data_IF_644026567142
#
_entry.id   IF_644026567142
#
_cell.length_a   1.000
_cell.length_b   1.000
_cell.length_c   1.000
_cell.angle_alpha   90.00
_cell.angle_beta   90.00
_cell.angle_gamma   90.00
#
_symmetry.space_group_name_H-M   'P 1'
#
loop_
_entity.id
_entity.type
_entity.pdbx_description
1 polymer ?
#
# COMPACT_ATOMS: atom_id res chain seq x y z
N UNK A 1 64.60 -9.13 6.93
CA UNK A 1 63.92 -8.18 7.01
C UNK A 1 62.42 -8.01 6.59
N UNK A 2 61.55 -9.41 6.90
CA UNK A 2 60.23 -9.51 5.73
C UNK A 2 59.29 -9.10 7.01
N UNK A 3 59.49 -9.05 8.15
CA UNK A 3 58.42 -8.69 9.40
C UNK A 3 57.53 -7.10 9.49
N UNK A 4 57.91 -6.13 8.19
CA UNK A 4 57.63 -4.40 8.71
C UNK A 4 56.19 -5.01 7.59
N UNK A 5 56.28 -5.23 6.65
CA UNK A 5 55.01 -5.03 5.91
C UNK A 5 53.79 -5.63 6.09
N UNK A 6 53.95 -6.75 6.99
CA UNK A 6 52.58 -7.52 7.55
C UNK A 6 51.85 -6.56 8.68
N UNK A 7 52.70 -5.67 8.73
CA UNK A 7 51.71 -5.02 9.92
C UNK A 7 51.05 -3.02 9.25
N UNK A 8 51.68 -3.40 7.70
CA UNK A 8 51.24 -1.91 7.29
C UNK A 8 49.86 -2.71 6.25
N UNK A 9 49.41 -4.22 6.13
CA UNK A 9 48.71 -5.00 5.18
C UNK A 9 48.00 -4.89 5.94
N UNK A 10 48.09 -5.30 7.29
CA UNK A 10 46.83 -5.13 8.08
C UNK A 10 45.85 -3.78 8.82
N UNK A 11 47.06 -2.55 8.66
CA UNK A 11 46.37 -1.10 8.89
C UNK A 11 45.06 -1.06 7.81
N UNK A 12 46.10 -0.86 6.34
CA UNK A 12 44.97 -0.79 5.39
C UNK A 12 43.96 -2.17 5.35
N UNK A 13 44.10 -2.78 5.39
CA UNK A 13 42.32 -3.90 5.89
C UNK A 13 41.34 -2.97 6.44
N UNK A 14 42.34 -2.80 7.74
CA UNK A 14 41.11 -2.46 8.65
C UNK A 14 40.63 -0.94 8.21
N UNK A 15 41.47 -0.22 7.27
CA UNK A 15 41.07 1.07 7.05
C UNK A 15 39.57 0.81 5.81
N UNK A 16 39.96 0.44 4.90
CA UNK A 16 38.34 -0.36 3.99
C UNK A 16 37.60 -1.01 4.88
N UNK A 17 37.40 -1.31 6.53
CA UNK A 17 36.20 -1.85 6.47
C UNK A 17 35.11 -0.64 7.57
N UNK A 18 36.40 0.08 7.57
CA UNK A 18 35.66 1.66 7.74
C UNK A 18 34.38 2.52 6.48
N UNK A 19 33.66 1.40 6.17
CA UNK A 19 32.87 1.76 4.95
C UNK A 19 32.13 3.50 5.51
N UNK A 20 32.21 3.77 4.20
CA UNK A 20 31.86 5.26 3.51
C UNK A 20 29.98 4.29 3.80
N UNK A 21 29.24 5.04 4.63
CA UNK A 21 27.75 5.02 4.54
C UNK A 21 27.26 5.76 3.42
N UNK A 22 26.72 5.25 2.30
CA UNK A 22 26.32 5.65 1.18
C UNK A 22 25.15 5.76 1.54
N UNK A 23 25.16 7.42 2.15
CA UNK A 23 23.66 7.81 2.20
C UNK A 23 22.73 7.75 0.38
N UNK A 24 22.20 6.92 0.21
CA UNK A 24 21.70 6.92 -0.83
C UNK A 24 20.54 8.27 -0.78
N UNK A 25 20.20 9.15 -1.16
CA UNK A 25 19.41 10.18 -1.41
C UNK A 25 18.56 10.40 -2.19
N UNK A 26 17.94 9.05 -2.14
CA UNK A 26 16.69 8.59 -3.35
C UNK A 26 15.99 10.39 -3.77
N UNK A 27 16.15 10.29 -4.92
CA UNK A 27 15.44 11.88 -5.40
C UNK A 27 13.92 12.13 -5.21
N UNK A 28 13.60 12.87 -4.66
CA UNK A 28 11.94 12.94 -4.55
C UNK A 28 11.24 12.53 -5.77
N UNK A 29 10.48 11.41 -5.95
CA UNK A 29 9.74 11.50 -6.87
C UNK A 29 7.90 12.31 -6.72
N UNK A 30 7.75 13.63 -7.52
CA UNK A 30 6.57 14.22 -7.64
C UNK A 30 5.54 14.08 -8.78
N UNK A 31 4.58 13.70 -8.60
CA UNK A 31 3.62 13.42 -9.95
C UNK A 31 2.74 14.86 -10.08
N UNK A 32 3.01 16.13 -11.38
CA UNK A 32 2.26 16.92 -11.50
C UNK A 32 1.32 16.95 -11.95
N UNK A 33 1.13 15.55 -12.81
CA UNK A 33 -0.43 15.10 -13.49
C UNK A 33 -0.34 13.58 -13.15
N UNK A 34 -1.72 13.16 -13.55
CA UNK A 34 -2.20 11.79 -13.36
C UNK A 34 -1.33 10.39 -14.06
N UNK A 35 -0.56 9.44 -13.51
CA UNK A 35 -0.15 8.96 -14.18
C UNK A 35 -0.78 7.23 -14.27
N UNK A 36 -1.06 6.51 -15.14
CA UNK A 36 -1.92 5.21 -15.25
C UNK A 36 -0.37 4.43 -15.08
N UNK A 37 -0.35 3.00 -14.46
CA UNK A 37 -0.06 2.03 -14.48
C UNK A 37 -0.54 0.84 -14.48
N UNK A 38 -0.43 0.53 -15.63
CA UNK A 38 -1.06 -1.12 -16.50
C UNK A 38 -0.64 -2.23 -15.77
N UNK A 39 -1.24 -3.08 -15.02
CA UNK A 39 -1.60 -4.41 -14.64
C UNK A 39 -1.38 -5.11 -15.33
N UNK A 40 -0.54 -6.35 -16.22
CA UNK A 40 -1.27 -7.03 -16.88
C UNK A 40 -1.94 -8.24 -16.38
N UNK A 41 -1.19 -8.60 -14.71
CA UNK A 41 -1.66 -9.63 -13.83
C UNK A 41 -2.12 -9.00 -12.25
N UNK A 42 -3.12 -8.97 -12.34
CA UNK A 42 -4.46 -8.87 -12.67
C UNK A 42 -4.62 -7.76 -13.94
N UNK A 43 -5.47 -7.85 -14.71
CA UNK A 43 -5.63 -7.11 -16.10
C UNK A 43 -6.32 -5.26 -15.09
N UNK A 44 -5.47 -4.88 -14.43
CA UNK A 44 -6.43 -3.51 -13.61
C UNK A 44 -5.14 -2.39 -14.38
N UNK A 45 -6.05 -1.00 -14.14
CA UNK A 45 -5.12 0.28 -14.80
C UNK A 45 -5.27 0.50 -13.02
N UNK A 46 -4.17 1.40 -12.87
CA UNK A 46 -4.13 2.27 -11.37
C UNK A 46 -3.94 3.74 -12.05
N UNK A 47 -4.30 4.09 -11.47
CA UNK A 47 -4.16 5.98 -11.86
C UNK A 47 -2.83 6.64 -10.27
N UNK A 48 -2.12 6.90 -10.37
CA UNK A 48 -1.28 7.57 -9.23
C UNK A 48 -1.98 9.51 -9.87
N UNK A 49 -2.42 9.85 -8.84
CA UNK A 49 -2.76 10.99 -8.66
C UNK A 49 -2.22 12.54 -8.68
N UNK A 50 -2.26 13.18 -9.77
CA UNK A 50 -1.18 14.59 -9.49
C UNK A 50 -1.06 15.03 -8.27
N UNK A 51 0.04 15.50 -8.00
CA UNK A 51 -0.07 16.03 -6.43
C UNK A 51 0.91 14.91 -5.26
N UNK A 52 0.80 13.57 -5.81
CA UNK A 52 1.54 12.43 -5.08
C UNK A 52 3.12 12.63 -5.12
N UNK A 53 3.75 12.25 -4.14
CA UNK A 53 5.13 12.63 -3.29
C UNK A 53 4.97 11.07 -3.19
N UNK A 54 6.87 10.58 -3.36
CA UNK A 54 7.38 9.92 -3.25
C UNK A 54 9.01 9.44 -2.87
N UNK A 55 9.89 9.03 -2.04
CA UNK A 55 11.04 8.23 -2.19
C UNK A 55 11.42 7.73 -3.40
N UNK A 56 10.42 6.63 -3.26
CA UNK A 56 10.80 5.73 -4.52
C UNK A 56 9.28 4.57 -4.38
N UNK A 57 9.20 4.75 -5.92
CA UNK A 57 8.28 3.16 -6.93
C UNK A 57 8.96 2.57 -7.34
N UNK A 58 8.38 1.02 -6.80
CA UNK A 58 8.75 -0.07 -7.25
C UNK A 58 7.69 -0.43 -8.07
N UNK A 59 7.32 -0.52 -9.28
CA UNK A 59 6.40 -1.37 -9.93
C UNK A 59 6.69 -3.00 -10.06
N UNK A 60 5.99 -3.92 -9.49
CA UNK A 60 5.98 -5.63 -10.03
C UNK A 60 4.57 -6.13 -10.34
N UNK A 61 5.13 -7.39 -10.53
CA UNK A 61 3.88 -8.01 -11.16
C UNK A 61 2.77 -7.70 -10.05
N UNK A 62 1.89 -7.04 -10.55
CA UNK A 62 0.13 -7.05 -9.68
C UNK A 62 0.50 -6.57 -8.32
N UNK A 63 2.05 -5.80 -8.13
CA UNK A 63 2.25 -4.52 -6.64
C UNK A 63 2.79 -3.66 -7.00
N UNK A 64 2.84 -2.64 -6.20
CA UNK A 64 3.07 -1.70 -5.98
C UNK A 64 3.74 -1.60 -4.92
N UNK A 65 4.95 -1.07 -4.49
CA UNK A 65 5.75 -1.16 -3.70
C UNK A 65 6.00 0.49 -3.56
N UNK A 66 5.92 1.34 -2.67
CA UNK A 66 6.07 2.79 -2.51
C UNK A 66 6.81 3.30 -0.96
N UNK A 67 8.29 3.95 -1.63
CA UNK A 67 8.57 4.80 -0.03
C UNK A 67 8.05 5.75 0.23
N UNK A 68 7.44 6.16 1.13
CA UNK A 68 6.84 7.82 1.26
C UNK A 68 7.43 8.50 2.34
N UNK A 69 7.74 9.63 2.40
CA UNK A 69 8.50 10.42 2.90
C UNK A 69 7.58 10.80 4.43
N UNK A 70 8.20 11.37 5.49
CA UNK A 70 7.38 11.90 6.09
C UNK A 70 6.52 12.85 6.08
N UNK A 71 5.08 13.34 6.33
CA UNK A 71 4.40 14.05 5.91
C UNK A 71 3.82 14.26 4.50
N UNK A 72 4.33 13.15 3.78
CA UNK A 72 4.47 13.40 1.78
C UNK A 72 3.18 12.13 1.89
N UNK A 73 2.34 12.52 0.63
CA UNK A 73 1.22 12.47 0.78
C UNK A 73 1.27 11.21 -0.92
N UNK A 74 0.58 10.04 -0.89
CA UNK A 74 0.72 9.17 -2.42
C UNK A 74 -0.29 8.97 -2.46
N UNK A 75 -1.14 9.37 -3.56
CA UNK A 75 -2.47 8.89 -3.82
C UNK A 75 -2.59 7.93 -5.20
N UNK A 76 -3.36 7.57 -4.89
CA UNK A 76 -4.02 6.09 -6.22
C UNK A 76 -5.46 6.39 -6.11
N UNK A 77 -5.82 5.15 -7.08
CA UNK A 77 -7.13 5.52 -7.76
C UNK A 77 -7.71 4.74 -8.67
N UNK A 78 -8.47 3.40 -8.75
CA UNK A 78 -8.79 2.78 -9.65
C UNK A 78 -10.16 2.52 -9.93
N UNK A 79 -10.86 2.33 -10.83
CA UNK A 79 -12.23 2.14 -11.56
C UNK A 79 -13.07 0.70 -10.95
N UNK A 80 -11.67 0.01 -11.07
CA UNK A 80 -12.43 -1.71 -11.04
C UNK A 80 -12.45 -2.55 -9.54
N UNK A 81 -11.06 -2.08 -9.39
CA UNK A 81 -10.62 -2.82 -8.16
C UNK A 81 -10.26 -2.45 -6.94
N UNK A 82 -10.40 -2.88 -5.77
CA UNK A 82 -9.89 -2.42 -4.32
C UNK A 82 -8.47 -2.72 -4.02
N UNK A 83 -7.94 -2.20 -3.21
CA UNK A 83 -6.45 -2.16 -2.29
C UNK A 83 -6.38 -3.34 -1.62
N UNK A 84 -5.58 -3.98 -1.50
CA UNK A 84 -4.68 -4.03 0.14
C UNK A 84 -3.12 -3.47 0.22
N UNK A 85 -3.03 -3.64 1.54
CA UNK A 85 -2.10 -2.95 1.93
C UNK A 85 -1.51 -3.59 2.92
N UNK A 86 -0.06 -3.69 2.79
CA UNK A 86 1.12 -4.50 3.85
C UNK A 86 2.37 -3.65 3.67
N UNK A 87 3.35 -3.66 5.13
CA UNK A 87 4.99 -3.17 4.95
C UNK A 87 5.00 -2.68 6.61
N UNK A 88 5.73 -1.71 5.97
CA UNK A 88 6.03 -1.16 7.57
C UNK A 88 4.74 0.61 7.77
N UNK A 89 3.95 0.41 8.31
CA UNK A 89 2.75 1.33 8.14
C UNK A 89 2.15 1.70 9.29
N UNK A 90 2.58 2.88 10.16
CA UNK A 90 2.05 3.69 10.78
C UNK A 90 0.88 4.80 11.02
N UNK A 91 0.64 4.25 9.29
CA UNK A 91 -0.23 5.69 8.94
C UNK A 91 -1.69 5.37 8.40
N UNK A 92 -2.01 6.43 8.23
CA UNK A 92 -3.68 6.08 7.99
C UNK A 92 -4.06 5.43 6.32
N UNK A 93 -4.27 4.79 6.09
CA UNK A 93 -4.67 4.08 5.08
C UNK A 93 -5.61 4.32 4.88
N UNK A 94 -6.44 5.23 4.51
CA UNK A 94 -7.82 5.25 4.05
C UNK A 94 -8.07 4.56 2.22
N UNK A 95 -8.48 3.44 2.40
CA UNK A 95 -9.56 3.33 1.01
C UNK A 95 -11.12 3.62 1.09
N UNK A 96 -11.58 4.05 0.09
CA UNK A 96 -12.54 4.40 0.34
C UNK A 96 -13.31 4.34 -1.70
N UNK A 97 -14.67 3.66 -1.66
CA UNK A 97 -14.83 2.94 -2.56
C UNK A 97 -16.57 3.72 -2.88
N UNK A 98 -16.32 4.98 -3.39
CA UNK A 98 -17.67 5.95 -3.16
C UNK A 98 -18.17 5.59 -5.11
N UNK A 99 -19.36 4.44 -4.99
CA UNK A 99 -19.71 3.67 -6.53
C UNK A 99 -18.37 2.94 -7.20
N UNK A 100 -17.86 3.04 -8.27
CA UNK A 100 -16.93 2.43 -9.21
C UNK A 100 -15.72 2.21 -8.69
N UNK A 101 -15.17 3.67 -7.88
CA UNK A 101 -13.84 4.09 -7.97
C UNK A 101 -13.16 3.66 -6.46
N UNK A 102 -12.01 3.34 -6.51
CA UNK A 102 -11.63 3.07 -5.16
C UNK A 102 -10.47 4.05 -5.88
N UNK A 103 -10.31 5.02 -4.13
CA UNK A 103 -9.45 5.43 -3.73
C UNK A 103 -8.27 5.74 -2.50
N UNK A 104 -7.42 5.12 -3.27
CA UNK A 104 -6.29 5.31 -1.42
C UNK A 104 -5.48 6.19 -1.59
N UNK A 105 -5.23 6.93 -0.42
CA UNK A 105 -3.74 7.40 0.14
C UNK A 105 -3.34 6.89 1.64
N UNK A 106 -1.97 7.21 0.74
CA UNK A 106 -0.79 6.81 1.81
C UNK A 106 -0.52 8.19 2.31
N UNK A 107 -0.74 8.40 3.54
CA UNK A 107 0.28 9.52 4.31
C UNK A 107 2.07 9.04 5.02
N UNK A 108 2.77 9.13 4.72
CA UNK A 108 4.46 8.87 5.46
C UNK A 108 4.55 9.28 6.89
N UNK A 109 4.35 8.91 7.30
CA UNK A 109 4.75 8.56 9.40
C UNK A 109 6.54 9.13 9.59
N UNK A 110 6.95 9.52 10.98
CA UNK A 110 7.73 10.40 11.17
C UNK A 110 9.14 9.82 10.52
N UNK A 111 9.47 8.42 10.41
CA UNK A 111 10.81 7.61 9.80
C UNK A 111 10.56 7.39 8.56
N UNK A 112 9.10 7.77 7.87
CA UNK A 112 9.02 7.72 6.38
C UNK A 112 8.51 5.89 6.20
N UNK A 113 7.49 6.02 5.61
CA UNK A 113 7.18 3.79 5.32
C UNK A 113 7.17 3.75 4.05
N UNK A 114 7.39 2.13 3.95
CA UNK A 114 7.75 1.53 2.80
C UNK A 114 5.76 0.23 2.91
N UNK A 115 5.49 0.79 2.20
CA UNK A 115 3.90 0.00 1.61
C UNK A 115 4.35 -0.76 0.59
N UNK A 116 3.92 -1.72 0.39
CA UNK A 116 3.25 -2.51 -0.74
C UNK A 116 1.96 -2.68 -1.08
N UNK A 117 1.61 -2.03 -1.70
CA UNK A 117 -0.22 -1.85 -2.22
C UNK A 117 -0.26 -3.18 -3.12
N UNK A 118 -1.08 -3.71 -3.28
CA UNK A 118 -1.76 -4.99 -3.95
C UNK A 118 -3.50 -5.21 -4.57
N UNK A 119 -3.36 -4.55 -5.57
CA UNK A 119 -4.72 -4.13 -6.38
C UNK A 119 -5.71 -5.50 -6.32
N UNK A 120 -7.07 -6.05 -5.39
CA UNK A 120 -7.20 -6.90 -5.87
C UNK A 120 -9.04 -6.78 -4.94
N UNK A 121 -9.65 -7.64 -5.04
CA UNK A 121 -11.01 -7.47 -4.55
C UNK A 121 -12.07 -6.85 -5.13
N UNK A 122 -13.14 -6.69 -5.37
CA UNK A 122 -14.11 -5.98 -5.95
C UNK A 122 -14.27 -4.52 -5.16
N UNK A 123 -14.65 -3.28 -5.83
CA UNK A 123 -15.09 -1.99 -5.17
C UNK A 123 -16.74 -2.49 -5.01
N UNK A 124 -16.66 -2.47 -3.84
CA UNK A 124 -18.24 -2.61 -3.14
C UNK A 124 -18.62 -1.74 -2.20
N UNK A 125 -19.48 -0.70 -2.81
CA UNK A 125 -20.45 0.38 -1.91
C UNK A 125 -20.47 0.00 -0.60
N UNK A 126 -19.98 -1.09 0.49
CA UNK A 126 -20.08 -1.14 1.92
C UNK A 126 -19.06 -1.34 2.47
N UNK A 127 -18.58 -0.21 3.04
CA UNK A 127 -17.76 -0.70 4.59
C UNK A 127 -16.19 -0.34 3.90
N UNK A 128 -15.82 0.74 4.33
CA UNK A 128 -14.15 0.56 4.24
C UNK A 128 -13.54 0.45 5.20
N UNK A 129 -12.57 -0.89 4.91
CA UNK A 129 -11.56 -1.37 5.47
C UNK A 129 -10.93 -0.47 5.63
N UNK A 130 -9.84 -0.05 7.26
CA UNK A 130 -8.80 0.64 7.80
C UNK A 130 -8.13 -1.06 7.98
N UNK A 131 -7.09 -1.17 7.66
CA UNK A 131 -6.23 -1.97 7.67
C UNK A 131 -5.01 -1.40 8.59
N UNK A 132 -5.18 -1.53 10.14
CA UNK A 132 -3.94 -1.40 10.52
C UNK A 132 -3.00 -2.77 11.14
N UNK A 133 -1.75 -2.47 11.31
CA UNK A 133 -0.75 -3.54 11.13
C UNK A 133 -0.57 -4.70 12.58
N UNK A 134 -0.08 -5.47 12.34
CA UNK A 134 0.15 -6.77 13.15
C UNK A 134 0.87 -6.62 14.58
N UNK A 135 -0.16 -7.38 15.53
CA UNK A 135 0.68 -7.65 16.61
C UNK A 135 -0.15 -9.31 17.14
N UNK A 136 1.02 -10.09 17.76
CA UNK A 136 0.17 -11.28 17.52
C UNK A 136 -0.39 -11.90 19.08
N UNK A 137 -1.07 -12.84 19.08
CA UNK A 137 -0.89 -13.82 20.33
C UNK A 137 -2.57 -14.19 20.82
N UNK A 138 -2.74 -15.26 20.57
CA UNK A 138 -3.56 -16.06 21.82
C UNK A 138 -5.41 -16.10 21.75
N UNK A 139 -5.95 -17.15 21.09
CA UNK A 139 -6.57 -17.67 22.61
C UNK A 139 -8.17 -17.34 21.98
N UNK A 140 -9.02 -18.02 21.52
CA UNK A 140 -10.74 -17.70 21.97
C UNK A 140 -11.76 -18.17 20.42
N UNK A 141 -12.12 -19.07 20.79
CA UNK A 141 -13.42 -19.41 19.25
C UNK A 141 -14.56 -18.54 20.23
N UNK A 142 -15.55 -17.70 19.06
CA UNK A 142 -16.40 -17.31 18.80
C UNK A 142 -17.23 -16.46 18.21
N UNK A 143 -17.51 -17.95 17.72
CA UNK A 143 -18.71 -17.80 16.41
C UNK A 143 -19.25 -16.38 15.72
N UNK A 144 -18.68 -16.07 14.75
CA UNK A 144 -19.55 -14.97 14.17
C UNK A 144 -21.32 -15.19 13.83
N UNK A 145 -21.69 -14.09 14.61
CA UNK A 145 -23.16 -14.39 13.83
C UNK A 145 -23.67 -13.79 12.48
N UNK A 146 -23.85 -14.77 11.60
CA UNK A 146 -24.26 -14.07 10.13
C UNK A 146 -25.60 -12.96 10.00
N UNK A 147 -25.28 -12.10 9.31
CA UNK A 147 -26.39 -11.12 9.45
C UNK A 147 -27.23 -11.60 8.63
N UNK A 148 -28.85 -11.69 9.27
CA UNK A 148 -30.09 -11.96 9.09
C UNK A 148 -30.37 -11.60 7.73
N UNK A 149 -31.06 -12.15 6.57
CA UNK A 149 -31.18 -11.19 5.44
C UNK A 149 -32.56 -10.88 5.13
N UNK A 150 -32.44 -9.36 4.86
CA UNK A 150 -34.08 -8.39 4.64
C UNK A 150 -34.62 -9.49 3.87
N UNK A 151 -36.39 -9.62 4.49
CA UNK A 151 -37.95 -10.31 3.95
C UNK A 151 -38.22 -9.39 2.42
N UNK A 152 -38.13 -10.44 1.77
CA UNK A 152 -39.17 -10.04 -0.02
C UNK A 152 -40.59 -9.28 0.71
N UNK A 153 -41.26 -7.81 -0.11
CA UNK A 153 -42.15 -7.67 0.15
C UNK A 153 -42.92 -8.55 -0.52
N UNK A 154 -43.69 -8.70 0.03
CA UNK A 154 -45.04 -9.53 -0.83
C UNK A 154 -45.89 -8.75 -2.12
N UNK A 155 -46.14 -8.97 -3.50
CA UNK A 155 -46.41 -8.49 -3.88
C UNK A 155 -48.31 -8.82 -4.20
N UNK A 156 -48.83 -7.72 -4.34
CA UNK A 156 -49.85 -7.56 -4.37
C UNK A 156 -50.60 -8.84 -5.40
N UNK A 157 -51.98 -8.99 -4.90
CA UNK A 157 -52.74 -10.10 -6.01
C UNK A 157 -53.52 -9.18 -6.68
N UNK A 158 -53.29 -9.01 -7.87
CA UNK A 158 -54.39 -8.49 -8.89
C UNK A 158 -56.07 -9.27 -8.74
N UNK A 159 -56.41 -7.77 -8.47
CA UNK A 159 -57.82 -8.01 -7.84
C UNK A 159 -58.84 -7.21 -8.50
N UNK A 160 -59.88 -7.60 -9.21
CA UNK A 160 -60.93 -7.15 -9.68
C UNK A 160 -61.28 -5.21 -9.73
N UNK A 161 -61.38 -4.94 -11.39
CA UNK A 161 -61.82 -3.28 -11.59
C UNK A 161 -63.25 -3.86 -11.60
N UNK A 162 -64.34 -2.74 -11.44
CA UNK A 162 -65.77 -2.97 -11.57
C UNK A 162 -66.23 -2.80 -12.64
#
# INVERSE_FOLDING_TARGET
MIKKYKLGLLALALLLSFGVAMQANAAALTWTADQTIDFSSPDVNITIQSGSKATSLVVGTGTLQVVVANTDVFSITSATTDFSFSGNTTSLVSSTCPGSTTTATVTGGPDGETITITPGGTCSSGGGGGGGGGGGGGGGGGSSATPATPATPATPAPGCLP
#
